data_IF_576630331950
#
_entry.id   IF_576630331950
#
_cell.length_a   1.000
_cell.length_b   1.000
_cell.length_c   1.000
_cell.angle_alpha   90.00
_cell.angle_beta   90.00
_cell.angle_gamma   90.00
#
_symmetry.space_group_name_H-M   'P 1'
#
loop_
_entity.id
_entity.type
_entity.pdbx_description
1 polymer ?
#
# COMPACT_ATOMS: atom_id res chain seq x y z
N UNK A 1 34.82 4.04 -1.65
CA UNK A 1 33.76 3.44 -0.73
C UNK A 1 32.41 4.32 -1.26
N UNK A 2 31.34 2.77 -1.62
CA UNK A 2 29.96 3.10 -1.64
C UNK A 2 29.44 2.93 -0.11
N UNK A 3 28.74 4.20 0.56
CA UNK A 3 28.06 4.22 1.44
C UNK A 3 26.85 3.22 0.81
N UNK A 4 26.59 2.29 0.98
CA UNK A 4 25.47 1.14 0.84
C UNK A 4 24.58 1.98 2.07
N UNK A 5 23.96 2.99 2.01
CA UNK A 5 22.69 3.44 3.03
C UNK A 5 22.06 2.17 3.68
N UNK A 6 22.04 1.45 4.50
CA UNK A 6 20.91 0.96 4.37
C UNK A 6 19.64 1.28 4.62
N UNK A 7 18.27 0.73 3.70
CA UNK A 7 16.89 0.90 3.87
C UNK A 7 16.74 1.81 5.49
N UNK A 8 16.49 2.70 5.29
CA UNK A 8 15.68 3.11 6.51
C UNK A 8 14.16 2.19 6.86
N UNK A 9 14.57 1.68 7.09
CA UNK A 9 12.70 1.04 7.35
C UNK A 9 11.89 2.03 7.88
N UNK A 10 11.80 3.24 8.61
CA UNK A 10 11.35 4.49 9.11
C UNK A 10 11.13 5.76 8.46
N UNK A 11 11.90 5.57 6.92
CA UNK A 11 11.73 6.74 6.81
C UNK A 11 10.33 7.16 6.23
N UNK A 12 10.28 8.30 6.51
CA UNK A 12 9.19 8.56 6.21
C UNK A 12 9.27 10.15 4.85
N UNK A 13 8.69 10.42 3.97
CA UNK A 13 8.87 10.79 2.92
C UNK A 13 7.81 11.40 1.78
N UNK A 14 8.05 12.81 1.11
CA UNK A 14 7.13 12.63 0.24
C UNK A 14 6.86 11.75 -0.86
N UNK A 15 5.71 11.24 -1.10
CA UNK A 15 5.46 10.76 -2.25
C UNK A 15 5.63 11.55 -3.60
N UNK A 16 5.95 10.67 -5.08
CA UNK A 16 5.76 11.40 -6.18
C UNK A 16 4.61 11.97 -6.79
N UNK A 17 3.53 11.40 -5.41
CA UNK A 17 2.04 12.18 -5.99
C UNK A 17 1.64 13.09 -4.96
N UNK A 18 0.88 14.26 -5.74
CA UNK A 18 0.52 15.16 -4.75
C UNK A 18 -0.19 14.92 -3.47
N UNK A 19 -0.13 15.59 -1.93
CA UNK A 19 -0.47 15.39 -0.83
C UNK A 19 -0.45 13.76 -0.59
N UNK A 20 0.34 12.95 -0.94
CA UNK A 20 0.76 11.61 -0.49
C UNK A 20 1.95 11.78 0.33
N UNK A 21 1.93 10.97 1.53
CA UNK A 21 3.45 10.39 1.88
C UNK A 21 3.89 9.17 1.88
N UNK A 22 4.56 8.78 2.28
CA UNK A 22 4.91 7.04 2.05
C UNK A 22 5.98 7.00 3.27
N UNK A 23 5.69 5.78 4.16
CA UNK A 23 6.44 5.72 5.29
C UNK A 23 7.15 3.67 5.04
N UNK A 24 8.26 3.84 5.08
CA UNK A 24 9.14 2.86 4.88
C UNK A 24 9.22 1.83 3.49
N UNK A 25 9.28 2.58 2.56
CA UNK A 25 9.61 2.29 1.10
C UNK A 25 10.64 2.73 0.99
N UNK A 26 11.49 1.75 -0.06
CA UNK A 26 12.82 1.51 -0.91
C UNK A 26 13.61 2.75 -1.65
N UNK A 27 11.85 3.39 -2.32
CA UNK A 27 11.94 4.56 -3.71
C UNK A 27 11.05 5.24 -3.04
N UNK A 28 10.65 6.84 -3.91
CA UNK A 28 9.62 7.03 -4.48
C UNK A 28 8.90 6.84 -5.15
N UNK A 29 7.59 6.60 -4.53
CA UNK A 29 6.42 6.06 -5.30
C UNK A 29 5.64 7.22 -5.72
N UNK A 30 4.49 6.71 -7.24
CA UNK A 30 3.42 7.50 -7.38
C UNK A 30 1.82 6.67 -7.23
N UNK A 31 1.32 6.95 -6.68
CA UNK A 31 -0.17 6.20 -6.28
C UNK A 31 -1.53 6.78 -7.37
N UNK A 32 -1.24 6.41 -8.13
CA UNK A 32 -2.46 7.20 -9.33
C UNK A 32 -4.22 6.65 -8.75
N UNK A 33 -4.19 6.26 -7.71
CA UNK A 33 -5.69 5.62 -7.13
C UNK A 33 -5.72 7.06 -6.15
N UNK A 34 -4.65 7.90 -5.64
CA UNK A 34 -4.93 8.65 -4.53
C UNK A 34 -5.80 9.94 -4.87
N UNK A 35 -6.41 10.49 -4.30
CA UNK A 35 -7.37 11.53 -4.64
C UNK A 35 -6.59 12.76 -4.54
N UNK A 36 -6.96 13.69 -5.65
CA UNK A 36 -5.93 14.67 -5.41
C UNK A 36 -6.93 15.86 -4.92
N UNK A 37 -8.10 16.26 -4.77
CA UNK A 37 -8.37 17.02 -3.61
C UNK A 37 -8.73 16.36 -2.56
N UNK A 38 -8.27 17.03 -0.85
CA UNK A 38 -8.56 17.01 0.25
C UNK A 38 -9.64 17.41 0.95
N UNK A 39 -10.92 16.82 1.13
CA UNK A 39 -12.38 17.33 1.37
C UNK A 39 -12.57 16.08 2.02
N UNK A 40 -14.02 16.35 2.69
CA UNK A 40 -14.92 16.01 4.22
C UNK A 40 -14.74 14.20 3.42
N UNK A 41 -14.78 14.27 2.39
CA UNK A 41 -14.98 12.53 2.03
C UNK A 41 -13.80 11.61 1.42
N UNK A 42 -12.44 12.26 1.38
CA UNK A 42 -11.17 12.10 0.37
C UNK A 42 -11.00 10.64 1.07
N UNK A 43 -11.09 10.42 2.71
CA UNK A 43 -11.40 8.82 2.24
C UNK A 43 -11.75 7.77 1.82
N UNK A 44 -13.18 8.16 2.04
CA UNK A 44 -14.18 7.46 1.13
C UNK A 44 -13.75 7.07 -0.27
N UNK A 45 -13.96 8.22 -0.75
CA UNK A 45 -13.30 8.26 -2.13
C UNK A 45 -11.84 7.33 -2.56
N UNK A 46 -10.63 7.44 -1.85
CA UNK A 46 -9.94 6.54 -1.86
C UNK A 46 -10.11 5.46 -1.85
N UNK A 47 -10.81 4.70 -0.95
CA UNK A 47 -11.07 3.71 -0.98
C UNK A 47 -12.43 3.20 -2.04
N UNK A 48 -13.03 3.50 -2.64
CA UNK A 48 -13.62 3.70 -3.98
C UNK A 48 -12.45 3.77 -5.16
N UNK A 49 -11.90 4.39 -5.30
CA UNK A 49 -10.49 4.35 -6.40
C UNK A 49 -9.62 3.06 -6.50
N UNK A 50 -9.37 2.60 -5.15
CA UNK A 50 -9.22 1.10 -4.94
C UNK A 50 -9.68 0.27 -5.85
N UNK A 51 -9.16 -0.19 -7.22
CA UNK A 51 -9.91 -1.32 -7.48
C UNK A 51 -9.47 -2.67 -7.86
N UNK A 52 -9.53 -3.51 -7.67
CA UNK A 52 -8.93 -5.30 -8.02
C UNK A 52 -8.27 -5.02 -9.35
N UNK A 53 -7.32 -5.44 -9.15
CA UNK A 53 -6.27 -5.52 -10.51
C UNK A 53 -6.10 -3.88 -11.30
N UNK A 54 -6.11 -2.86 -10.43
CA UNK A 54 -6.03 -1.95 -11.00
C UNK A 54 -4.18 -1.49 -10.62
N UNK A 55 -3.96 -1.11 -11.00
CA UNK A 55 -1.97 -0.07 -10.50
C UNK A 55 -2.43 0.51 -9.37
N UNK A 56 -2.02 0.00 -8.27
CA UNK A 56 -1.90 0.66 -6.98
C UNK A 56 -0.56 1.84 -6.70
N UNK A 57 0.43 1.21 -7.31
CA UNK A 57 1.81 2.42 -7.13
C UNK A 57 2.62 1.55 -8.19
N UNK A 58 3.23 2.61 -8.72
CA UNK A 58 4.87 2.07 -9.39
C UNK A 58 5.50 3.36 -9.75
N UNK A 59 6.51 3.20 -9.98
CA UNK A 59 8.07 3.82 -10.20
C UNK A 59 8.90 3.57 -11.21
N UNK A 60 9.77 4.33 -11.90
CA UNK A 60 11.14 3.58 -12.98
C UNK A 60 12.00 2.41 -12.35
N UNK A 61 11.85 2.30 -11.45
CA UNK A 61 12.93 1.29 -10.96
C UNK A 61 12.40 -0.18 -10.21
N UNK A 62 11.10 -0.09 -10.31
CA UNK A 62 10.48 -1.66 -9.52
C UNK A 62 9.12 -1.82 -10.23
N UNK A 63 8.87 -3.48 -10.47
CA UNK A 63 7.70 -3.27 -11.03
C UNK A 63 6.43 -3.12 -10.21
N UNK A 64 5.72 -2.89 -11.21
CA UNK A 64 4.09 -2.09 -10.80
C UNK A 64 3.81 -3.05 -9.44
N UNK A 65 2.98 -2.28 -8.51
CA UNK A 65 2.21 -3.15 -7.66
C UNK A 65 0.30 -2.98 -8.10
N UNK A 66 0.23 -4.27 -8.26
CA UNK A 66 -1.01 -4.19 -9.04
C UNK A 66 -2.56 -4.71 -7.79
N UNK A 67 -3.49 -4.22 -7.19
CA UNK A 67 -3.91 -4.61 -6.42
C UNK A 67 -5.09 -6.06 -6.47
N UNK A 68 -4.76 -6.66 -5.39
CA UNK A 68 -5.22 -7.70 -4.95
C UNK A 68 -6.74 -7.97 -3.68
N UNK A 69 -6.27 -7.20 -2.69
CA UNK A 69 -7.27 -7.09 -1.99
C UNK A 69 -7.01 -5.69 -1.08
N UNK A 70 -8.22 -5.21 -0.68
CA UNK A 70 -8.49 -3.69 -0.18
C UNK A 70 -9.32 -4.59 1.07
N UNK A 71 -9.06 -3.79 2.16
CA UNK A 71 -9.97 -3.71 3.36
C UNK A 71 -10.07 -2.48 4.17
N UNK A 72 -11.47 -2.00 4.30
CA UNK A 72 -11.73 -0.87 5.08
C UNK A 72 -11.87 -0.78 7.02
N UNK A 73 -11.13 -0.54 7.76
CA UNK A 73 -11.02 -0.56 9.20
C UNK A 73 -12.46 0.46 9.32
N UNK A 74 -13.74 -0.39 10.25
CA UNK A 74 -15.16 -0.07 10.77
C UNK A 74 -15.24 0.95 11.07
N UNK A 75 -14.04 1.54 11.77
CA UNK A 75 -14.06 3.56 12.34
C UNK A 75 -12.87 4.10 11.80
N UNK A 76 -12.82 3.58 10.09
CA UNK A 76 -12.83 4.89 9.18
C UNK A 76 -11.38 5.49 9.34
N UNK A 77 -10.42 4.76 9.77
CA UNK A 77 -9.04 6.07 9.94
C UNK A 77 -7.96 5.01 9.05
N UNK A 78 -8.26 3.68 8.55
CA UNK A 78 -7.08 2.93 7.83
C UNK A 78 -8.17 2.27 6.74
N UNK A 79 -7.30 2.27 5.54
CA UNK A 79 -7.58 1.45 4.49
C UNK A 79 -6.05 0.27 4.53
N UNK A 80 -6.11 -1.08 4.18
CA UNK A 80 -5.54 -2.33 4.30
C UNK A 80 -5.50 -2.35 2.21
N UNK A 81 -4.24 -2.19 1.85
CA UNK A 81 -4.33 -2.61 0.07
C UNK A 81 -2.48 -4.05 0.48
N UNK A 82 -3.62 -5.29 0.02
CA UNK A 82 -2.71 -6.30 -0.76
C UNK A 82 -2.52 -6.33 -2.03
N UNK A 83 -1.22 -6.06 -2.30
CA UNK A 83 -1.02 -5.86 -3.95
C UNK A 83 0.44 -7.03 -4.42
N UNK A 84 -0.11 -7.05 -5.68
CA UNK A 84 1.17 -7.96 -6.41
C UNK A 84 1.93 -7.36 -7.22
N UNK A 85 3.41 -7.42 -7.42
CA UNK A 85 3.86 -7.37 -8.34
C UNK A 85 3.75 -7.75 -9.69
N UNK A 86 3.80 -6.75 -10.68
CA UNK A 86 3.59 -6.78 -12.34
C UNK A 86 4.87 -8.03 -12.78
N UNK A 87 4.57 -9.02 -13.17
CA UNK A 87 5.40 -9.55 -13.96
C UNK A 87 5.74 -11.35 -13.44
N UNK A 88 6.26 -11.91 -14.41
CA UNK A 88 6.22 -13.50 -13.59
C UNK A 88 8.20 -13.53 -13.11
N UNK A 89 8.77 -12.58 -13.00
CA UNK A 89 10.17 -12.37 -13.07
C UNK A 89 11.00 -11.40 -11.51
N UNK A 90 9.46 -10.88 -10.68
CA UNK A 90 9.99 -10.50 -9.91
C UNK A 90 10.94 -10.60 -8.84
N UNK A 91 11.33 -12.10 -8.44
CA UNK A 91 12.10 -12.53 -7.57
C UNK A 91 13.23 -12.63 -8.00
N UNK A 92 13.81 -12.77 -9.48
CA UNK A 92 14.81 -12.80 -10.19
C UNK A 92 15.40 -11.80 -10.08
N UNK A 93 14.51 -10.58 -9.50
CA UNK A 93 15.38 -8.65 -9.94
C UNK A 93 15.20 -8.92 -8.27
N UNK A 94 15.03 -9.62 -7.13
CA UNK A 94 15.56 -9.41 -5.93
C UNK A 94 13.87 -8.46 -5.19
N UNK A 95 12.57 -8.94 -6.00
CA UNK A 95 11.64 -8.37 -5.14
C UNK A 95 10.36 -8.93 -4.89
N UNK A 96 9.88 -9.08 -3.99
CA UNK A 96 9.00 -9.87 -3.01
C UNK A 96 8.21 -9.51 -3.86
N UNK A 97 7.28 -10.76 -4.70
CA UNK A 97 5.99 -10.59 -5.44
C UNK A 97 4.68 -9.73 -4.29
N UNK A 98 4.30 -10.14 -3.53
CA UNK A 98 3.32 -9.80 -2.74
C UNK A 98 3.49 -8.26 -1.24
N UNK A 99 3.30 -7.41 -1.77
CA UNK A 99 3.05 -6.50 -0.91
C UNK A 99 1.74 -5.78 -0.11
N UNK A 100 1.91 -5.15 1.17
CA UNK A 100 1.10 -4.91 2.33
C UNK A 100 1.16 -3.60 2.52
N UNK A 101 0.32 -2.43 2.18
CA UNK A 101 0.07 -1.60 2.41
C UNK A 101 -0.99 -1.14 3.06
N UNK A 102 -0.73 0.01 4.54
CA UNK A 102 -1.77 -0.04 5.05
C UNK A 102 -1.74 2.53 4.79
N UNK A 103 -2.87 2.54 4.43
CA UNK A 103 -3.53 3.99 4.32
C UNK A 103 -3.92 4.56 4.94
N UNK A 104 -3.37 5.69 5.57
CA UNK A 104 -4.22 6.54 6.85
C UNK A 104 -3.96 8.06 6.16
N UNK A 105 -4.70 8.49 6.66
CA UNK A 105 -5.25 10.21 6.23
C UNK A 105 -4.79 11.14 7.76
N UNK A 106 -3.86 12.02 7.48
CA UNK A 106 -3.24 12.84 8.79
C UNK A 106 -2.51 14.01 8.08
N UNK A 107 -2.94 15.08 8.92
CA UNK A 107 -2.85 16.77 8.36
C UNK A 107 -3.36 16.86 6.89
N UNK A 108 -4.25 16.22 6.30
CA UNK A 108 -4.62 16.66 4.92
C UNK A 108 -3.75 15.48 4.44
N UNK A 109 -3.17 14.78 4.24
CA UNK A 109 -1.92 13.81 3.37
C UNK A 109 -1.97 12.73 3.70
N UNK A 110 -2.28 11.93 2.62
CA UNK A 110 -2.47 10.51 2.74
C UNK A 110 -1.09 9.71 2.85
N UNK A 111 -0.97 8.99 4.10
CA UNK A 111 0.24 8.27 4.28
C UNK A 111 0.22 6.85 3.92
N UNK A 112 1.36 6.12 2.87
CA UNK A 112 0.98 4.97 2.65
C UNK A 112 2.09 4.34 3.11
N UNK A 113 2.02 3.10 4.58
CA UNK A 113 2.79 2.89 5.03
C UNK A 113 2.97 1.43 4.47
N UNK A 114 4.36 0.90 4.12
CA UNK A 114 4.54 -0.36 3.71
C UNK A 114 4.84 -0.87 4.84
N UNK A 115 3.82 -1.90 5.18
CA UNK A 115 3.96 -3.15 6.07
C UNK A 115 4.76 -4.17 6.02
N UNK A 116 5.30 -4.51 4.63
CA UNK A 116 6.39 -5.47 4.42
C UNK A 116 5.94 -6.23 2.70
N UNK A 117 6.76 -7.25 2.54
CA UNK A 117 6.62 -7.62 1.42
C UNK A 117 6.80 -9.61 1.59
N UNK A 118 6.26 -10.39 0.56
CA UNK A 118 5.98 -12.03 1.10
C UNK A 118 6.57 -12.28 -0.32
N UNK A 119 7.26 -13.87 -0.02
CA UNK A 119 7.11 -14.42 -0.94
C UNK A 119 5.99 -15.37 -1.32
N UNK A 120 5.36 -16.17 -0.16
CA UNK A 120 4.30 -16.73 -1.18
C UNK A 120 2.98 -15.70 -0.21
N UNK A 121 2.16 -16.24 -0.80
CA UNK A 121 1.12 -15.89 -1.43
C UNK A 121 0.12 -16.16 -0.05
N UNK A 122 -0.01 -16.77 0.27
CA UNK A 122 -0.45 -17.60 1.48
C UNK A 122 0.22 -17.13 3.02
N UNK A 123 1.60 -16.83 3.33
CA UNK A 123 1.83 -15.50 4.48
C UNK A 123 1.51 -14.09 4.07
N UNK A 124 1.55 -13.69 2.72
CA UNK A 124 0.44 -12.26 2.92
C UNK A 124 -0.73 -12.39 3.20
N UNK A 125 -1.77 -13.56 2.72
CA UNK A 125 -2.87 -13.32 3.13
C UNK A 125 -3.06 -13.43 4.59
N UNK A 126 -1.97 -14.10 5.09
CA UNK A 126 -2.05 -14.53 6.99
C UNK A 126 -1.96 -13.34 7.51
N UNK A 127 -0.72 -12.16 6.77
CA UNK A 127 -0.32 -11.18 7.82
C UNK A 127 -1.49 -9.94 7.07
N UNK A 128 -1.70 -10.35 5.95
CA UNK A 128 -2.90 -8.77 5.70
C UNK A 128 -3.96 -9.12 6.63
N UNK A 129 -4.47 -10.71 6.69
CA UNK A 129 -5.65 -10.91 8.11
C UNK A 129 -5.14 -10.98 9.37
N UNK A 130 -4.03 -11.02 9.83
CA UNK A 130 -3.86 -10.22 11.13
C UNK A 130 -3.73 -8.71 11.29
N UNK A 131 -3.00 -8.00 10.11
CA UNK A 131 -2.91 -6.60 9.93
C UNK A 131 -4.32 -6.23 10.51
N UNK A 132 -5.35 -6.90 9.60
CA UNK A 132 -6.73 -6.45 9.94
C UNK A 132 -7.31 -6.69 11.04
N UNK A 133 -6.96 -7.13 11.84
CA UNK A 133 -7.49 -7.95 13.37
C UNK A 133 -6.61 -6.70 14.52
N UNK A 134 -4.94 -6.32 14.23
CA UNK A 134 -4.71 -5.48 14.58
C UNK A 134 -4.86 -4.40 14.61
N UNK A 135 -5.18 -4.09 13.68
CA UNK A 135 -6.15 -2.67 13.56
C UNK A 135 -7.61 -2.76 13.62
N UNK A 136 -8.13 -4.20 14.20
CA UNK A 136 -9.46 -4.56 14.81
C UNK A 136 -9.62 -4.68 16.18
N UNK A 137 -9.46 -3.28 16.89
CA UNK A 137 -10.73 -3.00 17.68
C UNK A 137 -12.51 -2.57 17.00
N UNK A 138 -11.70 -2.82 15.79
CA UNK A 138 -12.75 -2.26 14.65
C UNK A 138 -12.93 -3.50 13.46
N UNK A 139 -14.07 -4.00 13.04
CA UNK A 139 -13.72 -4.78 12.25
C UNK A 139 -14.15 -4.79 10.67
N UNK A 140 -13.84 -5.15 9.67
CA UNK A 140 -13.52 -4.55 8.43
C UNK A 140 -14.63 -5.68 7.27
N UNK A 141 -14.82 -5.12 6.49
CA UNK A 141 -15.88 -5.37 5.28
C UNK A 141 -14.94 -5.78 3.67
N UNK A 142 -15.12 -6.53 3.08
CA UNK A 142 -13.77 -6.89 2.16
C UNK A 142 -15.22 -7.21 0.91
N UNK A 143 -14.22 -6.67 -0.17
CA UNK A 143 -14.94 -6.79 -1.68
C UNK A 143 -14.20 -7.68 -2.10
N UNK A 144 -14.27 -8.81 -2.49
CA UNK A 144 -13.82 -9.92 -3.17
C UNK A 144 -14.89 -9.76 -4.79
N UNK A 145 -13.85 -9.10 -5.86
CA UNK A 145 -14.11 -9.66 -7.13
C UNK A 145 -14.87 -10.94 -7.37
N UNK A 146 -15.48 -11.07 -8.00
CA UNK A 146 -16.15 -12.59 -8.72
C UNK A 146 -15.61 -12.29 -9.96
#
# INVERSE_FOLDING_TARGET
MIDIKMPDFNRMEMASTKNCMQLGWSANYYFPSCPQEIGKNSFETYFKNLKIGAVFAYNDDSPKLIVRKVAKGENSSSILVMCEREGIWCERLGFLPWSITEITLENKLFIHSNLGSHFEKDDADKHFASSRVENAGKQFQTITGK
#
